data_IF_573251017925
#
_entry.id   IF_573251017925
#
_cell.length_a   1.000
_cell.length_b   1.000
_cell.length_c   1.000
_cell.angle_alpha   90.00
_cell.angle_beta   90.00
_cell.angle_gamma   90.00
#
_symmetry.space_group_name_H-M   'P 1'
#
loop_
_entity.id
_entity.type
_entity.pdbx_description
1 polymer ?
#
# COMPACT_ATOMS: atom_id res chain seq x y z
N UNK A 1 25.65 25.80 -13.81
CA UNK A 1 25.06 25.66 -12.66
C UNK A 1 25.50 24.26 -12.02
N UNK A 2 25.68 24.18 -10.74
CA UNK A 2 26.61 23.26 -10.10
C UNK A 2 25.76 21.94 -9.75
N UNK A 3 25.93 20.80 -10.01
CA UNK A 3 24.88 19.60 -9.74
C UNK A 3 24.85 19.45 -8.31
N UNK A 4 25.66 20.43 -6.96
CA UNK A 4 25.07 20.86 -5.78
C UNK A 4 23.61 21.62 -5.85
N UNK A 5 23.66 22.70 -6.61
CA UNK A 5 22.63 23.79 -6.71
C UNK A 5 21.07 22.57 -7.39
N UNK A 6 21.91 21.94 -8.29
CA UNK A 6 20.33 21.31 -8.93
C UNK A 6 19.77 20.11 -7.69
N UNK A 7 20.80 19.67 -6.61
CA UNK A 7 20.18 18.87 -5.67
C UNK A 7 19.50 19.81 -4.63
N UNK A 8 19.96 20.37 -4.39
CA UNK A 8 19.45 21.71 -3.61
C UNK A 8 17.83 21.62 -3.55
N UNK A 9 18.01 22.86 -5.33
CA UNK A 9 16.58 23.09 -6.09
C UNK A 9 15.60 21.80 -5.77
N UNK A 10 15.83 20.32 -6.02
CA UNK A 10 15.36 19.18 -6.17
C UNK A 10 14.94 18.92 -4.33
N UNK A 11 15.89 18.59 -3.40
CA UNK A 11 15.35 18.88 -2.03
C UNK A 11 14.40 19.92 -1.76
N UNK A 12 14.56 21.46 -1.98
CA UNK A 12 13.31 22.36 -1.58
C UNK A 12 12.33 22.23 -2.05
N UNK A 13 11.89 21.55 -3.15
CA UNK A 13 10.69 21.48 -3.51
C UNK A 13 10.26 20.17 -3.12
N UNK A 14 10.10 19.64 -2.56
CA UNK A 14 9.42 18.35 -1.43
C UNK A 14 9.40 18.72 -0.65
N UNK A 15 8.85 20.20 -0.33
CA UNK A 15 8.43 20.11 1.35
C UNK A 15 6.87 21.45 0.59
N UNK A 16 5.91 20.98 0.70
CA UNK A 16 4.66 21.59 0.47
C UNK A 16 3.64 20.64 0.66
N UNK A 17 2.86 20.73 1.77
CA UNK A 17 1.29 20.48 2.05
C UNK A 17 1.47 19.06 2.38
N UNK A 18 -0.03 18.46 3.52
CA UNK A 18 -0.03 17.75 3.94
C UNK A 18 -1.55 17.10 3.10
N UNK A 19 -1.16 16.07 2.49
CA UNK A 19 -2.14 15.23 1.91
C UNK A 19 -2.05 13.70 2.02
N UNK A 20 -3.02 12.74 1.55
CA UNK A 20 -2.80 11.20 1.73
C UNK A 20 -1.63 10.98 0.41
N UNK A 21 -1.01 9.88 1.17
CA UNK A 21 -0.21 8.81 0.99
C UNK A 21 -0.61 7.39 0.00
N UNK A 22 -0.55 7.15 -0.82
CA UNK A 22 -0.53 5.44 -1.04
C UNK A 22 0.74 4.30 -0.90
N UNK A 23 -0.43 3.50 -0.32
CA UNK A 23 0.85 2.57 -0.02
C UNK A 23 1.52 2.15 -0.48
N UNK A 24 2.64 3.00 -1.32
CA UNK A 24 3.64 2.52 -2.31
C UNK A 24 3.79 0.96 -2.35
N UNK A 25 4.15 0.31 -1.13
CA UNK A 25 4.87 -1.27 -0.98
C UNK A 25 3.98 -2.00 -1.81
N UNK A 26 2.73 -1.73 -1.43
CA UNK A 26 1.27 -2.55 -1.95
C UNK A 26 1.12 -2.65 -3.29
N UNK A 27 1.74 -1.68 -3.88
CA UNK A 27 1.36 -1.44 -5.80
C UNK A 27 3.16 -1.75 -6.59
N UNK A 28 4.46 -1.43 -5.99
CA UNK A 28 5.48 -1.78 -6.33
C UNK A 28 6.62 -2.24 -5.80
N UNK A 29 6.15 -3.44 -4.28
CA UNK A 29 6.51 -4.09 -3.71
C UNK A 29 7.92 -3.38 -2.96
N UNK A 30 8.64 -4.73 -2.22
CA UNK A 30 9.02 -4.12 -0.84
C UNK A 30 11.08 -3.79 -1.37
N UNK A 31 11.42 -3.92 -2.27
CA UNK A 31 12.83 -3.90 -2.76
C UNK A 31 12.62 -3.41 -4.58
N UNK A 32 14.02 -2.74 -4.66
CA UNK A 32 13.78 -2.41 -6.55
C UNK A 32 13.81 -4.18 -7.24
N UNK A 33 14.35 -5.26 -6.81
CA UNK A 33 14.03 -6.35 -7.73
C UNK A 33 12.67 -7.19 -8.15
N UNK A 34 12.20 -7.01 -6.55
CA UNK A 34 10.67 -7.13 -6.02
C UNK A 34 9.72 -6.46 -7.49
N UNK A 35 10.15 -5.37 -7.64
CA UNK A 35 9.73 -3.68 -8.39
C UNK A 35 10.30 -4.56 -10.23
N UNK A 36 11.50 -4.34 -10.33
CA UNK A 36 11.78 -4.89 -11.70
C UNK A 36 11.17 -6.31 -12.25
N UNK A 37 10.68 -7.05 -11.43
CA UNK A 37 9.91 -8.74 -11.73
C UNK A 37 8.73 -8.73 -11.60
N UNK A 38 7.70 -7.23 -11.63
CA UNK A 38 6.23 -6.86 -11.42
C UNK A 38 5.59 -7.60 -10.24
N UNK A 39 6.63 -7.95 -9.28
CA UNK A 39 6.16 -8.83 -8.05
C UNK A 39 5.63 -9.84 -7.85
N UNK A 40 6.24 -10.75 -9.35
CA UNK A 40 6.15 -12.57 -9.81
C UNK A 40 7.46 -13.22 -8.72
N UNK A 41 7.27 -12.91 -7.73
CA UNK A 41 8.12 -13.56 -6.23
C UNK A 41 7.68 -14.77 -5.45
N UNK A 42 6.56 -15.01 -5.71
CA UNK A 42 5.71 -16.26 -4.89
C UNK A 42 7.24 -17.71 -4.73
N UNK A 43 7.56 -17.86 -6.48
CA UNK A 43 8.20 -19.13 -6.47
C UNK A 43 9.83 -18.78 -6.51
N UNK A 44 10.14 -17.26 -6.40
CA UNK A 44 12.01 -16.84 -6.50
C UNK A 44 11.77 -16.55 -4.88
N UNK A 45 11.04 -16.08 -3.92
CA UNK A 45 11.08 -14.87 -2.65
C UNK A 45 12.25 -16.06 -1.86
N UNK A 46 13.84 -15.06 -2.49
CA UNK A 46 14.95 -15.80 -1.76
C UNK A 46 15.92 -15.00 -1.41
N UNK A 47 15.29 -13.61 -1.16
CA UNK A 47 15.52 -12.39 0.00
C UNK A 47 14.50 -11.84 0.87
N UNK A 48 14.95 -11.03 1.95
CA UNK A 48 14.41 -10.84 3.31
C UNK A 48 12.43 -10.48 2.81
N UNK A 49 12.63 -10.03 1.52
CA UNK A 49 11.18 -9.59 0.78
C UNK A 49 10.18 -10.95 0.76
N UNK A 50 10.62 -12.13 1.02
CA UNK A 50 10.12 -13.54 1.40
C UNK A 50 8.54 -13.30 2.11
N UNK A 51 9.28 -12.46 3.37
CA UNK A 51 8.52 -11.78 4.69
C UNK A 51 6.83 -11.72 3.95
N UNK A 52 7.01 -10.92 2.80
CA UNK A 52 5.34 -10.08 2.24
C UNK A 52 5.01 -11.44 1.20
N UNK A 53 5.93 -11.82 0.39
CA UNK A 53 5.62 -12.47 -0.73
C UNK A 53 5.43 -14.27 -0.52
N UNK A 54 6.22 -14.66 0.00
CA UNK A 54 6.24 -16.06 0.61
C UNK A 54 7.24 -16.43 1.39
N UNK A 55 7.12 -16.71 2.93
CA UNK A 55 8.10 -16.81 3.81
C UNK A 55 9.11 -17.67 4.04
N UNK A 56 8.16 -18.97 3.10
CA UNK A 56 8.76 -20.25 3.31
C UNK A 56 10.25 -19.92 2.33
N UNK A 57 10.48 -18.95 1.32
CA UNK A 57 11.29 -18.99 0.50
C UNK A 57 12.87 -17.89 1.94
N UNK A 58 12.00 -17.76 2.90
CA UNK A 58 13.55 -17.34 3.57
C UNK A 58 14.64 -17.50 3.73
N UNK A 59 14.60 -19.30 4.32
CA UNK A 59 15.60 -20.29 3.91
C UNK A 59 16.32 -20.50 2.94
N UNK A 60 16.18 -19.94 1.46
CA UNK A 60 17.19 -19.79 0.54
C UNK A 60 18.00 -18.33 0.61
N UNK A 61 18.15 -17.50 2.12
CA UNK A 61 19.13 -16.28 1.89
C UNK A 61 20.89 -17.47 2.37
N UNK A 62 21.50 -17.08 1.49
CA UNK A 62 23.25 -17.34 1.15
C UNK A 62 23.80 -16.72 2.34
N UNK A 63 23.41 -15.72 3.04
CA UNK A 63 24.21 -15.24 3.78
C UNK A 63 23.82 -14.06 5.02
N UNK A 64 24.43 -13.27 5.81
CA UNK A 64 23.56 -12.23 6.46
C UNK A 64 23.19 -11.18 5.64
N UNK A 65 22.27 -10.48 5.46
CA UNK A 65 22.50 -9.92 4.59
C UNK A 65 21.37 -8.45 5.39
N UNK A 66 21.96 -7.27 4.48
CA UNK A 66 21.28 -6.09 5.18
C UNK A 66 20.78 -5.17 3.92
N UNK A 67 19.53 -4.57 3.35
CA UNK A 67 19.53 -3.68 2.34
C UNK A 67 18.72 -2.65 2.86
N UNK A 68 19.11 -1.60 1.80
CA UNK A 68 18.24 0.14 2.09
C UNK A 68 17.77 0.05 1.09
N UNK A 69 16.32 0.96 0.78
CA UNK A 69 16.05 1.26 -0.54
C UNK A 69 15.33 2.93 -0.04
N UNK A 70 14.85 3.07 -1.36
CA UNK A 70 14.19 4.14 -1.48
C UNK A 70 13.01 4.02 -2.58
N UNK A 71 11.90 4.22 -2.45
CA UNK A 71 11.07 4.46 -3.37
C UNK A 71 10.46 5.64 -3.66
N UNK A 72 10.08 5.85 -5.21
CA UNK A 72 9.72 6.99 -5.52
C UNK A 72 7.98 6.65 -5.89
N UNK A 73 6.95 7.48 -6.15
CA UNK A 73 6.26 6.97 -6.71
C UNK A 73 5.69 8.51 -7.31
N UNK A 74 4.73 8.70 -8.38
CA UNK A 74 4.50 9.80 -9.42
C UNK A 74 3.25 9.20 -10.02
N UNK A 75 1.95 9.68 -9.36
CA UNK A 75 0.85 8.94 -9.73
C UNK A 75 0.49 10.60 -10.70
N UNK A 76 -0.46 10.36 -11.90
CA UNK A 76 -0.82 11.07 -12.80
C UNK A 76 -2.30 10.49 -13.59
N UNK A 77 -3.22 11.40 -12.90
CA UNK A 77 -4.62 10.95 -13.64
C UNK A 77 -5.20 11.66 -14.29
N UNK A 78 -5.89 11.47 -15.87
CA UNK A 78 -6.28 12.37 -16.52
C UNK A 78 -8.11 11.84 -16.59
N UNK A 79 -8.44 12.97 -16.77
CA UNK A 79 -10.34 13.02 -16.79
C UNK A 79 -10.96 14.00 -17.65
N UNK A 80 -11.75 13.52 -18.63
CA UNK A 80 -12.02 14.32 -20.45
C UNK A 80 -10.95 15.11 -20.65
N UNK A 81 -9.99 14.83 -20.84
CA UNK A 81 -8.48 15.45 -21.15
C UNK A 81 -8.00 16.77 -20.11
N UNK A 82 -8.55 16.99 -19.28
CA UNK A 82 -8.02 17.26 -17.65
C UNK A 82 -6.82 16.43 -17.30
N UNK A 83 -5.98 17.18 -16.74
CA UNK A 83 -5.01 16.72 -15.95
C UNK A 83 -5.19 17.23 -14.09
N UNK A 84 -5.12 16.11 -13.74
CA UNK A 84 -5.55 16.01 -12.35
C UNK A 84 -4.22 15.69 -11.52
N UNK A 85 -3.52 16.55 -11.28
CA UNK A 85 -2.31 17.20 -10.31
C UNK A 85 -2.45 15.95 -8.80
N UNK A 86 -1.97 14.85 -8.77
CA UNK A 86 -1.52 13.82 -7.73
C UNK A 86 -0.17 14.23 -7.49
N UNK A 87 -0.67 14.04 -5.94
CA UNK A 87 0.88 14.06 -4.95
C UNK A 87 1.60 12.79 -5.14
N UNK A 88 3.46 13.00 -5.00
CA UNK A 88 4.08 12.27 -5.07
C UNK A 88 4.28 11.87 -4.15
N UNK A 89 4.59 10.58 -4.03
CA UNK A 89 5.14 9.50 -2.25
C UNK A 89 6.33 9.21 -2.56
N UNK A 90 7.20 9.01 -1.64
CA UNK A 90 8.34 8.54 -1.29
C UNK A 90 8.56 7.67 -0.35
N UNK A 91 8.82 6.31 0.03
CA UNK A 91 8.62 6.00 0.76
C UNK A 91 10.61 4.67 1.47
N UNK A 92 10.66 4.79 2.73
CA UNK A 92 12.19 3.90 3.00
C UNK A 92 11.78 2.42 3.30
N UNK A 93 12.79 1.92 2.79
CA UNK A 93 12.85 0.42 3.24
C UNK A 93 14.27 0.06 3.76
N UNK A 94 13.79 -0.97 4.92
CA UNK A 94 15.04 -1.18 5.55
C UNK A 94 14.73 -3.04 5.97
N UNK A 95 15.89 -3.97 5.79
CA UNK A 95 15.80 -5.48 5.20
C UNK A 95 16.68 -5.78 5.95
N UNK A 96 16.68 -6.99 7.06
CA UNK A 96 17.38 -7.42 7.52
C UNK A 96 17.16 -9.31 7.58
N UNK A 97 18.43 -10.58 7.53
CA UNK A 97 17.96 -11.38 6.97
C UNK A 97 19.08 -12.26 7.79
N UNK A 98 18.98 -13.24 8.73
CA UNK A 98 19.79 -14.13 9.16
C UNK A 98 19.32 -15.04 9.04
N UNK A 99 19.94 -16.18 7.87
CA UNK A 99 20.45 -17.24 7.88
C UNK A 99 21.12 -17.92 9.36
N UNK A 100 20.51 -19.34 9.72
CA UNK A 100 21.40 -19.70 10.70
C UNK A 100 22.31 -20.57 10.74
N UNK A 101 23.49 -20.86 11.03
CA UNK A 101 24.27 -21.51 10.67
C UNK A 101 24.76 -22.65 11.74
N UNK A 102 25.73 -23.83 11.66
CA UNK A 102 25.92 -25.17 12.01
C UNK A 102 24.98 -25.87 12.02
N UNK A 103 24.01 -26.55 12.45
CA UNK A 103 23.02 -27.85 12.79
C UNK A 103 21.84 -27.46 11.85
N UNK A 104 21.67 -25.76 12.19
CA UNK A 104 20.21 -25.13 11.55
C UNK A 104 20.64 -24.33 10.37
N UNK A 105 21.89 -24.51 9.69
CA UNK A 105 22.36 -24.31 8.68
C UNK A 105 21.03 -25.00 7.26
N UNK A 106 21.04 -24.05 6.30
CA UNK A 106 20.01 -24.32 5.46
C UNK A 106 18.27 -25.06 5.94
N UNK A 107 17.99 -25.50 7.25
CA UNK A 107 17.34 -25.29 7.84
C UNK A 107 16.56 -24.49 8.50
N UNK A 108 16.80 -23.03 9.16
CA UNK A 108 16.07 -21.72 9.57
C UNK A 108 16.56 -21.00 9.45
N UNK A 109 15.68 -19.69 8.96
CA UNK A 109 15.94 -18.52 8.55
C UNK A 109 15.20 -17.31 9.50
N UNK A 110 15.55 -16.40 9.62
CA UNK A 110 14.90 -15.03 10.48
C UNK A 110 15.25 -13.77 9.19
N UNK A 111 13.96 -13.42 9.64
CA UNK A 111 13.95 -11.96 8.62
C UNK A 111 13.26 -10.67 9.42
N UNK A 112 13.59 -9.45 9.25
CA UNK A 112 13.44 -8.00 9.44
C UNK A 112 13.02 -7.67 8.50
N UNK A 113 11.84 -6.71 8.07
CA UNK A 113 11.41 -5.74 7.37
C UNK A 113 10.73 -4.24 7.76
N UNK A 114 11.27 -3.13 7.68
CA UNK A 114 10.99 -1.87 8.00
C UNK A 114 10.38 -1.21 6.85
N UNK A 115 9.07 -0.51 6.67
CA UNK A 115 9.04 0.29 5.61
C UNK A 115 8.48 1.42 6.29
N UNK A 116 9.18 2.75 6.02
CA UNK A 116 8.74 4.60 6.72
C UNK A 116 8.24 4.94 5.09
N UNK A 117 7.01 5.57 5.51
CA UNK A 117 6.87 6.69 4.72
C UNK A 117 7.30 7.99 4.95
N UNK A 118 7.93 9.11 4.08
CA UNK A 118 8.67 10.19 4.21
C UNK A 118 7.68 11.10 4.73
N UNK A 119 7.93 11.67 5.66
CA UNK A 119 7.20 13.17 6.35
C UNK A 119 6.35 12.70 7.78
N UNK A 120 4.98 12.71 7.34
CA UNK A 120 4.14 12.01 8.12
C UNK A 120 4.26 10.29 8.17
N UNK A 121 3.91 9.88 9.38
CA UNK A 121 3.70 8.75 9.73
C UNK A 121 1.98 8.20 9.54
N UNK A 122 1.09 8.87 9.52
CA UNK A 122 -0.27 9.02 8.87
C UNK A 122 -0.78 10.33 8.19
N UNK A 123 -1.35 9.87 7.19
CA UNK A 123 -2.06 10.86 6.58
C UNK A 123 -3.40 10.55 5.54
N UNK A 124 -4.22 11.11 5.75
CA UNK A 124 -5.72 10.87 5.22
C UNK A 124 -5.91 11.88 4.19
N UNK A 125 -7.00 11.78 3.39
CA UNK A 125 -7.90 12.67 2.24
C UNK A 125 -9.48 12.48 3.05
N UNK A 126 -9.91 13.43 2.43
CA UNK A 126 -11.41 13.59 2.32
C UNK A 126 -11.07 13.90 1.49
N UNK A 127 -11.65 13.02 0.31
CA UNK A 127 -12.47 13.65 -1.14
C UNK A 127 -13.59 13.75 -1.21
N UNK A 128 -13.75 14.96 -1.96
CA UNK A 128 -15.54 15.30 -2.09
C UNK A 128 -16.17 14.92 -2.64
N UNK A 129 -17.30 14.65 -2.53
CA UNK A 129 -18.39 13.67 -3.14
C UNK A 129 -18.25 13.54 -4.99
N UNK A 130 -17.95 14.55 -5.22
CA UNK A 130 -17.46 15.02 -6.47
C UNK A 130 -16.39 14.61 -7.01
N UNK A 131 -15.35 14.87 -6.19
CA UNK A 131 -14.09 14.74 -7.06
C UNK A 131 -13.59 13.11 -7.53
N UNK A 132 -13.08 12.71 -8.57
CA UNK A 132 -12.19 11.72 -8.69
C UNK A 132 -11.32 10.96 -8.22
N UNK A 133 -11.29 9.88 -7.98
CA UNK A 133 -9.88 9.45 -7.53
C UNK A 133 -9.71 8.20 -7.81
N UNK A 134 -8.38 7.41 -7.70
CA UNK A 134 -8.07 5.80 -8.06
C UNK A 134 -8.20 5.21 -6.71
N UNK A 135 -9.57 4.85 -6.29
CA UNK A 135 -9.85 4.00 -5.18
C UNK A 135 -8.67 3.39 -4.33
N UNK A 136 -8.32 2.34 -5.04
CA UNK A 136 -7.45 1.03 -5.25
C UNK A 136 -5.83 2.01 -4.70
N UNK A 137 -5.84 3.25 -5.49
CA UNK A 137 -4.38 3.62 -4.98
C UNK A 137 -4.59 5.18 -3.94
N UNK A 138 -5.28 5.69 -3.92
CA UNK A 138 -5.14 6.95 -3.11
C UNK A 138 -6.37 6.48 -1.90
N UNK A 139 -6.75 5.39 -1.82
CA UNK A 139 -8.04 5.00 -0.36
C UNK A 139 -6.90 4.91 0.76
N UNK A 140 -5.35 4.26 0.42
CA UNK A 140 -4.79 3.41 1.67
C UNK A 140 -4.18 4.81 2.09
N UNK A 141 -4.17 4.55 3.50
CA UNK A 141 -3.38 5.67 4.27
C UNK A 141 -1.89 4.62 4.25
N UNK A 142 -0.57 5.22 4.13
CA UNK A 142 0.89 4.78 4.56
C UNK A 142 0.99 5.17 5.73
N UNK A 143 1.50 3.99 6.47
CA UNK A 143 1.42 3.87 7.41
C UNK A 143 3.13 2.87 8.09
N UNK A 144 3.86 3.52 8.99
CA UNK A 144 4.91 2.36 9.24
C UNK A 144 4.50 1.11 9.79
N UNK A 145 5.44 0.29 8.58
CA UNK A 145 5.16 -1.17 8.65
C UNK A 145 6.55 -2.03 9.18
N UNK A 146 5.80 -2.62 10.02
CA UNK A 146 7.29 -3.66 10.40
C UNK A 146 6.82 -5.21 10.28
N UNK A 147 7.70 -5.96 9.89
CA UNK A 147 7.55 -7.04 9.48
C UNK A 147 8.93 -8.29 10.39
N UNK A 148 8.30 -9.20 10.71
CA UNK A 148 9.05 -10.36 11.50
C UNK A 148 8.45 -11.20 11.06
N UNK A 149 9.45 -12.31 10.31
CA UNK A 149 9.15 -13.61 10.21
C UNK A 149 10.27 -14.83 10.30
N UNK A 150 10.09 -15.89 10.30
CA UNK A 150 10.79 -17.34 10.05
C UNK A 150 10.34 -18.19 9.20
N UNK A 151 11.53 -19.01 8.68
CA UNK A 151 11.15 -20.15 7.59
C UNK A 151 12.18 -21.03 8.01
N UNK A 152 11.18 -22.23 8.22
CA UNK A 152 12.02 -23.68 8.42
C UNK A 152 11.77 -24.38 7.17
N UNK A 153 13.40 -25.23 6.95
CA UNK A 153 13.56 -26.33 5.86
C UNK A 153 13.21 -27.47 6.21
N UNK A 154 12.62 -29.13 5.78
CA UNK A 154 12.57 -30.14 6.72
C UNK A 154 13.96 -30.64 6.42
N UNK A 155 14.95 -31.10 7.34
CA UNK A 155 15.78 -31.89 7.21
C UNK A 155 15.69 -33.17 7.02
N UNK A 156 14.44 -34.09 7.14
CA UNK A 156 14.37 -35.27 6.50
C UNK A 156 14.39 -35.61 5.02
N UNK A 157 15.41 -36.11 4.88
CA UNK A 157 15.87 -36.34 3.17
C UNK A 157 14.43 -36.32 2.42
N UNK A 158 14.05 -37.12 2.53
CA UNK A 158 12.51 -37.45 1.64
C UNK A 158 11.71 -36.42 1.41
N UNK A 159 11.49 -35.21 2.36
CA UNK A 159 10.98 -33.76 2.43
C UNK A 159 11.79 -32.67 2.13
N UNK A 160 13.12 -33.09 2.12
CA UNK A 160 14.31 -31.58 2.52
C UNK A 160 13.73 -30.81 1.00
N UNK A 161 12.66 -31.34 0.10
CA UNK A 161 12.29 -30.25 -1.28
C UNK A 161 11.69 -29.49 0.03
N UNK A 162 10.77 -29.56 0.81
CA UNK A 162 9.72 -28.54 1.10
C UNK A 162 10.20 -27.72 2.33
N UNK A 163 9.67 -25.99 2.65
CA UNK A 163 9.81 -25.09 3.34
C UNK A 163 8.62 -24.49 3.77
N UNK A 164 8.78 -24.14 4.87
CA UNK A 164 7.74 -23.26 5.64
C UNK A 164 7.86 -22.13 6.18
N UNK A 165 7.08 -20.98 6.19
CA UNK A 165 7.41 -19.60 6.61
C UNK A 165 5.99 -18.93 6.90
N UNK A 166 6.61 -18.03 8.03
CA UNK A 166 5.44 -17.09 8.37
C UNK A 166 5.90 -16.22 8.89
N UNK A 167 5.28 -15.14 8.64
CA UNK A 167 6.04 -13.72 8.92
C UNK A 167 4.53 -12.71 9.53
N UNK A 168 4.87 -12.14 10.22
CA UNK A 168 3.80 -10.95 11.08
C UNK A 168 4.36 -9.43 10.53
N UNK A 169 3.29 -9.09 10.02
CA UNK A 169 3.08 -7.68 9.68
C UNK A 169 2.33 -6.85 11.01
N UNK A 170 3.37 -5.99 11.54
CA UNK A 170 2.99 -4.76 12.65
C UNK A 170 2.19 -3.63 12.20
N UNK A 171 1.39 -3.24 11.89
CA UNK A 171 1.18 -1.60 11.60
C UNK A 171 1.13 -0.70 12.69
N UNK A 172 2.25 0.07 13.22
CA UNK A 172 2.65 0.78 14.30
C UNK A 172 1.42 1.82 14.59
N UNK A 173 1.19 2.06 15.82
CA UNK A 173 0.19 3.09 16.36
C UNK A 173 0.65 4.82 16.40
N UNK A 174 0.08 5.58 15.71
CA UNK A 174 0.08 6.84 15.48
C UNK A 174 -0.77 7.78 16.08
N UNK A 175 -0.47 7.95 17.59
CA UNK A 175 -1.50 8.81 18.24
C UNK A 175 -0.34 10.44 18.48
N UNK A 176 -1.85 11.24 17.88
CA UNK A 176 -1.52 12.21 17.16
C UNK A 176 -2.41 13.24 17.03
N UNK A 177 -2.43 14.68 17.05
CA UNK A 177 -3.33 15.35 16.44
C UNK A 177 -2.88 15.88 15.29
N UNK A 178 -3.71 15.68 14.09
CA UNK A 178 -3.41 15.56 12.46
C UNK A 178 -4.87 16.53 12.47
N UNK A 179 -4.07 17.80 11.36
CA UNK A 179 -4.91 18.74 11.21
C UNK A 179 -5.60 17.88 9.19
N UNK A 180 -6.98 18.25 9.76
CA UNK A 180 -7.57 18.31 8.03
C UNK A 180 -7.86 19.25 7.60
N UNK A 181 -7.42 19.06 6.32
CA UNK A 181 -7.36 20.52 5.69
C UNK A 181 -8.54 19.84 4.45
N UNK A 182 -9.96 20.28 4.28
CA UNK A 182 -10.61 20.21 3.53
C UNK A 182 -10.69 21.34 2.88
N UNK A 183 -11.37 21.44 1.51
CA UNK A 183 -11.77 22.82 0.85
C UNK A 183 -13.01 22.96 1.28
N UNK A 184 -13.46 24.35 1.27
CA UNK A 184 -14.69 24.23 1.53
C UNK A 184 -15.26 25.58 0.49
N UNK A 185 -16.77 25.09 0.46
CA UNK A 185 -17.65 25.86 -0.60
C UNK A 185 -18.54 26.23 -0.01
N UNK A 186 -18.94 27.36 -0.39
CA UNK A 186 -19.99 28.11 0.13
C UNK A 186 -20.68 28.22 -1.11
N UNK A 187 -21.99 27.84 -0.72
CA UNK A 187 -23.52 27.88 -1.07
C UNK A 187 -23.50 26.29 -2.26
N UNK A 188 -24.74 26.12 -2.49
CA UNK A 188 -25.15 25.25 -3.61
C UNK A 188 -24.59 25.12 -4.74
N UNK A 189 -24.40 26.65 -5.80
CA UNK A 189 -24.23 26.97 -7.04
C UNK A 189 -22.73 27.78 -7.32
N UNK A 190 -22.03 28.02 -7.27
CA UNK A 190 -21.16 28.34 -8.30
C UNK A 190 -19.47 27.83 -7.77
N UNK A 191 -19.03 28.21 -9.38
CA UNK A 191 -17.59 27.81 -9.78
C UNK A 191 -17.03 28.52 -8.89
N UNK A 192 -17.14 29.42 -8.34
CA UNK A 192 -16.16 30.41 -7.45
C UNK A 192 -15.25 29.98 -6.36
N UNK A 193 -14.72 28.98 -6.92
CA UNK A 193 -13.19 28.59 -5.46
C UNK A 193 -12.62 29.62 -5.23
N UNK A 194 -12.58 29.51 -3.59
CA UNK A 194 -11.71 30.41 -3.05
C UNK A 194 -10.54 29.36 -2.88
N UNK A 195 -9.25 29.02 -3.41
CA UNK A 195 -8.26 28.33 -3.02
C UNK A 195 -8.07 28.97 -1.78
N UNK A 196 -8.04 30.20 -0.63
CA UNK A 196 -7.51 30.45 0.23
C UNK A 196 -8.25 29.96 1.61
N UNK A 197 -9.46 29.63 1.28
CA UNK A 197 -10.30 29.37 2.08
C UNK A 197 -10.46 27.61 2.46
N UNK A 198 -9.72 27.11 3.92
CA UNK A 198 -9.66 25.76 3.91
C UNK A 198 -10.35 25.90 5.46
N UNK A 199 -10.92 24.76 5.46
CA UNK A 199 -11.45 24.32 6.78
C UNK A 199 -10.15 23.35 7.18
N UNK A 200 -9.41 23.75 7.87
CA UNK A 200 -8.53 23.11 9.10
C UNK A 200 -9.01 22.88 10.28
N UNK A 201 -8.68 21.64 10.85
CA UNK A 201 -9.14 20.92 11.64
C UNK A 201 -8.04 19.96 12.58
N UNK A 202 -7.95 20.33 13.62
CA UNK A 202 -7.08 19.40 14.49
C UNK A 202 -7.77 17.98 15.00
N UNK A 203 -7.57 16.89 14.90
CA UNK A 203 -8.60 15.91 15.61
C UNK A 203 -7.35 15.19 16.01
N UNK A 204 -7.44 14.66 17.66
CA UNK A 204 -6.47 13.70 18.00
C UNK A 204 -6.66 12.41 17.68
N UNK A 205 -6.04 11.57 16.96
CA UNK A 205 -6.11 10.21 16.30
C UNK A 205 -5.70 9.51 16.90
N UNK A 206 -6.00 8.34 17.38
CA UNK A 206 -5.58 6.89 18.32
C UNK A 206 -5.57 6.00 16.75
N UNK A 207 -4.33 5.91 16.37
CA UNK A 207 -4.62 4.82 15.68
C UNK A 207 -3.99 3.70 16.48
N UNK A 208 -5.07 2.42 16.19
CA UNK A 208 -4.96 1.06 16.98
C UNK A 208 -3.44 0.26 16.33
N UNK A 209 -2.86 -0.38 17.11
CA UNK A 209 -1.59 -1.56 16.46
C UNK A 209 -2.34 -2.65 16.16
N UNK A 210 -2.08 -2.69 14.91
CA UNK A 210 -2.75 -4.11 14.68
C UNK A 210 -1.74 -4.76 13.52
N UNK A 211 -2.09 -6.36 13.60
CA UNK A 211 -1.38 -7.56 13.55
C UNK A 211 -1.74 -8.25 12.32
N UNK A 212 -1.01 -8.35 11.13
CA UNK A 212 -1.82 -9.43 10.03
C UNK A 212 -0.36 -9.98 9.43
N UNK A 213 -0.97 -11.39 9.44
CA UNK A 213 -0.15 -12.63 9.14
C UNK A 213 -0.23 -13.02 7.69
N UNK A 214 1.16 -13.41 7.22
CA UNK A 214 1.35 -13.70 6.18
C UNK A 214 2.21 -15.60 6.18
N UNK A 215 1.47 -16.93 5.50
CA UNK A 215 2.04 -17.48 5.30
C UNK A 215 2.51 -18.31 4.26
N UNK A 216 3.39 -19.26 4.35
CA UNK A 216 3.91 -19.89 2.67
C UNK A 216 4.59 -21.47 3.02
N UNK A 217 4.27 -21.44 1.55
CA UNK A 217 5.18 -22.87 1.29
C UNK A 217 5.91 -23.12 -0.43
N UNK A 218 7.37 -23.79 0.12
CA UNK A 218 7.34 -24.02 -0.92
C UNK A 218 8.49 -24.85 -1.02
N UNK A 219 8.62 -25.52 -2.63
CA UNK A 219 8.51 -26.97 -2.83
C UNK A 219 9.93 -26.21 -4.06
N UNK A 220 11.09 -26.90 -3.52
CA UNK A 220 12.10 -27.15 -4.57
C UNK A 220 12.55 -28.41 -5.50
N UNK A 221 12.28 -28.45 -6.54
CA UNK A 221 12.21 -29.48 -7.74
C UNK A 221 13.16 -29.12 -8.29
N UNK A 222 14.54 -30.30 -8.34
CA UNK A 222 15.58 -29.69 -8.31
C UNK A 222 16.47 -28.66 -8.42
N UNK A 223 17.32 -28.72 -8.84
CA UNK A 223 18.44 -27.23 -8.56
C UNK A 223 18.07 -26.17 -9.70
N UNK A 224 16.80 -26.22 -10.36
CA UNK A 224 16.37 -25.11 -11.85
C UNK A 224 15.00 -24.62 -10.83
N UNK A 225 14.36 -25.85 -10.63
CA UNK A 225 12.93 -24.81 -10.39
C UNK A 225 12.26 -25.02 -8.94
N UNK A 226 11.24 -23.65 -8.52
CA UNK A 226 10.92 -23.78 -7.17
C UNK A 226 9.09 -23.36 -7.82
N UNK A 227 7.99 -24.36 -6.77
CA UNK A 227 7.29 -23.35 -6.89
C UNK A 227 6.79 -23.55 -5.21
N UNK A 228 5.84 -22.17 -5.12
CA UNK A 228 5.66 -21.92 -4.11
C UNK A 228 4.09 -21.71 -3.83
N UNK A 229 3.48 -21.49 -2.70
CA UNK A 229 2.03 -20.68 -2.59
C UNK A 229 2.26 -19.90 -0.92
N UNK A 230 1.08 -19.37 -1.34
CA UNK A 230 1.74 -17.71 -0.12
C UNK A 230 -0.11 -16.93 0.27
N UNK A 231 -0.14 -17.49 1.59
CA UNK A 231 -2.00 -17.01 1.97
C UNK A 231 -1.18 -15.72 2.58
N UNK A 232 -1.63 -14.39 2.72
CA UNK A 232 -1.54 -12.92 3.03
C UNK A 232 -3.39 -12.25 3.82
N UNK A 233 -3.05 -12.72 4.60
CA UNK A 233 -4.24 -11.63 5.70
C UNK A 233 -4.99 -10.68 5.87
N UNK A 234 -6.08 -10.45 5.39
CA UNK A 234 -6.58 -9.37 5.03
C UNK A 234 -6.69 -8.37 6.16
N UNK A 235 -5.93 -6.98 5.60
CA UNK A 235 -5.48 -6.12 6.41
C UNK A 235 -6.62 -4.54 6.83
N UNK A 236 -7.09 -4.54 8.13
CA UNK A 236 -8.15 -3.80 8.42
C UNK A 236 -7.67 -2.85 9.71
N UNK A 237 -7.67 -1.32 9.51
CA UNK A 237 -7.52 -0.70 10.71
C UNK A 237 -8.69 0.76 10.07
N UNK A 238 -9.35 0.10 11.60
CA UNK A 238 -10.75 1.38 11.88
C UNK A 238 -10.28 2.64 12.95
N UNK A 239 -10.36 3.40 12.64
CA UNK A 239 -9.85 4.53 13.87
C UNK A 239 -11.25 5.18 13.88
N UNK A 240 -11.42 5.36 15.38
CA UNK A 240 -12.68 6.07 15.86
C UNK A 240 -11.98 7.56 16.16
N UNK A 241 -13.18 8.67 15.56
CA UNK A 241 -12.80 10.00 16.13
C UNK A 241 -13.82 10.90 16.55
N UNK A 242 -14.07 10.95 18.11
CA UNK A 242 -14.49 12.07 18.21
C UNK A 242 -14.85 12.71 17.73
N UNK A 243 -15.81 13.27 17.42
CA UNK A 243 -16.43 14.61 17.24
C UNK A 243 -17.48 15.56 17.59
N UNK A 244 -17.23 16.45 17.49
CA UNK A 244 -18.33 17.21 18.08
C UNK A 244 -19.14 18.55 17.24
N UNK A 245 -20.13 18.01 16.81
CA UNK A 245 -20.92 19.14 15.59
C UNK A 245 -22.03 20.33 16.26
N UNK A 246 -21.64 21.05 15.55
CA UNK A 246 -23.21 22.58 16.14
C UNK A 246 -23.76 22.18 15.20
N UNK A 247 -25.03 21.17 15.19
CA UNK A 247 -25.67 21.36 14.33
C UNK A 247 -27.07 22.54 14.81
N UNK A 248 -27.37 22.65 13.32
CA UNK A 248 -28.48 24.00 13.20
C UNK A 248 -29.87 23.12 12.93
N UNK A 249 -30.99 22.72 13.95
CA UNK A 249 -32.07 22.69 13.61
C UNK A 249 -32.73 23.41 13.52
N UNK A 250 -33.54 23.36 12.11
CA UNK A 250 -34.05 24.46 11.62
C UNK A 250 -36.18 24.41 12.18
N UNK A 251 -36.73 25.36 12.54
CA UNK A 251 -38.27 25.03 13.00
C UNK A 251 -38.62 25.88 11.93
N UNK A 252 -40.28 25.56 12.15
CA UNK A 252 -40.94 25.95 11.42
C UNK A 252 -40.86 27.67 11.59
N UNK A 253 -41.28 29.22 10.57
CA UNK A 253 -41.31 30.03 10.81
C UNK A 253 -39.93 30.66 10.97
N UNK A 254 -38.60 30.33 10.06
CA UNK A 254 -37.43 30.49 10.13
C UNK A 254 -36.76 30.83 11.63
N UNK A 255 -37.24 30.26 12.75
CA UNK A 255 -36.39 29.90 13.70
C UNK A 255 -35.56 28.74 13.59
N UNK A 256 -34.35 28.82 14.55
CA UNK A 256 -33.46 27.91 14.70
C UNK A 256 -32.35 27.63 15.43
N UNK A 257 -32.20 26.47 16.32
CA UNK A 257 -31.66 26.11 17.76
C UNK A 257 -30.02 25.39 16.94
N UNK A 258 -29.53 25.98 17.48
CA UNK A 258 -27.72 25.44 18.08
C UNK A 258 -28.10 24.75 19.18
N UNK A 259 -27.29 23.37 18.40
CA UNK A 259 -27.47 22.04 19.44
C UNK A 259 -26.11 21.28 18.84
N UNK A 260 -25.00 21.14 20.19
CA UNK A 260 -24.20 20.45 19.99
C UNK A 260 -24.42 19.08 20.00
N UNK A 261 -23.81 18.48 19.24
CA UNK A 261 -24.34 16.92 18.97
C UNK A 261 -22.41 15.85 19.62
N UNK A 262 -22.54 15.01 20.44
CA UNK A 262 -21.37 14.37 20.15
C UNK A 262 -21.47 13.08 19.20
N UNK A 263 -20.37 13.04 18.23
CA UNK A 263 -20.78 11.87 17.71
C UNK A 263 -19.34 11.44 17.56
N UNK A 264 -19.52 9.89 16.96
CA UNK A 264 -17.73 9.86 16.75
C UNK A 264 -18.19 9.05 15.29
N UNK A 265 -16.93 9.92 14.14
CA UNK A 265 -16.75 9.81 13.30
C UNK A 265 -15.33 8.21 13.41
N UNK A 266 -16.31 7.18 12.28
CA UNK A 266 -15.59 6.01 12.24
C UNK A 266 -14.13 5.93 10.71
N UNK A 267 -13.60 6.31 10.94
CA UNK A 267 -12.47 6.20 9.63
C UNK A 267 -11.88 4.32 9.34
N UNK A 268 -12.32 4.27 8.48
CA UNK A 268 -11.86 2.82 8.20
C UNK A 268 -10.00 3.25 6.91
N UNK A 269 -9.22 3.44 8.03
CA UNK A 269 -8.06 4.33 7.50
C UNK A 269 -6.94 3.12 6.55
N UNK A 270 -7.21 1.86 6.61
CA UNK A 270 -6.68 0.61 5.55
C UNK A 270 -7.74 -0.04 5.54
N UNK A 271 -7.64 -0.41 4.08
CA UNK A 271 -8.61 -2.35 3.89
C UNK A 271 -7.25 -2.70 3.15
N UNK A 272 -6.89 -4.00 3.33
CA UNK A 272 -6.60 -4.65 2.05
C UNK A 272 -6.96 -5.82 2.36
N UNK A 273 -7.65 -6.33 1.03
CA UNK A 273 -8.02 -7.98 0.92
C UNK A 273 -7.05 -9.25 1.30
N UNK A 274 -7.55 -9.75 2.06
CA UNK A 274 -6.80 -11.43 1.64
C UNK A 274 -6.37 -11.62 0.52
N UNK A 275 -5.32 -12.35 0.63
CA UNK A 275 -4.98 -12.58 -1.09
C UNK A 275 -3.76 -13.91 -1.01
N UNK A 276 -4.25 -15.07 -1.73
CA UNK A 276 -3.27 -16.22 -2.23
C UNK A 276 -3.12 -16.15 -3.58
N UNK A 277 -1.74 -16.45 -3.37
CA UNK A 277 -0.49 -16.59 -4.61
C UNK A 277 -0.15 -18.42 -4.49
N UNK A 278 0.03 -18.08 -5.73
CA UNK A 278 0.80 -19.82 -6.56
C UNK A 278 1.81 -18.87 -7.09
N UNK A 279 3.16 -19.67 -6.93
CA UNK A 279 4.05 -19.47 -8.01
C UNK A 279 5.07 -20.08 -8.27
N UNK A 280 5.70 -19.75 -9.83
CA UNK A 280 6.72 -20.91 -10.28
C UNK A 280 7.90 -19.85 -10.37
N UNK A 281 8.67 -20.53 -10.17
CA UNK A 281 10.11 -20.17 -10.77
C UNK A 281 11.12 -20.78 -11.37
N UNK A 282 12.20 -20.93 -12.79
CA UNK A 282 12.80 -21.36 -13.02
C UNK A 282 14.21 -20.87 -13.24
N UNK A 283 15.02 -21.07 -12.96
CA UNK A 283 16.57 -20.30 -12.41
C UNK A 283 17.92 -21.47 -13.16
N UNK A 284 18.48 -20.65 -14.26
CA UNK A 284 19.92 -21.63 -14.54
C UNK A 284 20.93 -20.80 -14.54
N UNK A 285 21.96 -20.78 -14.90
CA UNK A 285 23.45 -20.01 -14.79
C UNK A 285 23.07 -18.27 -15.41
N UNK A 286 22.19 -18.05 -16.00
CA UNK A 286 21.81 -16.50 -16.77
C UNK A 286 20.70 -16.25 -16.73
N UNK A 287 19.49 -17.29 -16.82
CA UNK A 287 18.23 -17.14 -16.59
C UNK A 287 17.42 -17.39 -15.25
N UNK A 288 16.54 -15.93 -14.72
CA UNK A 288 15.37 -16.62 -13.60
C UNK A 288 13.97 -16.40 -14.68
N UNK A 289 12.95 -16.98 -14.76
CA UNK A 289 11.97 -16.24 -14.96
C UNK A 289 11.09 -16.83 -14.17
N UNK A 290 9.93 -16.52 -13.60
CA UNK A 290 9.20 -16.20 -12.40
C UNK A 290 7.56 -16.14 -13.16
N UNK A 291 6.58 -16.72 -12.69
CA UNK A 291 5.54 -17.05 -13.02
C UNK A 291 4.55 -16.75 -11.80
N UNK A 292 3.77 -16.27 -11.58
CA UNK A 292 2.87 -15.54 -10.13
C UNK A 292 1.33 -15.37 -10.80
N UNK A 293 0.36 -16.19 -10.34
CA UNK A 293 -1.30 -16.00 -9.91
C UNK A 293 -1.69 -15.56 -8.78
N UNK A 294 -2.26 -14.47 -8.19
CA UNK A 294 -2.50 -14.02 -6.96
C UNK A 294 -4.30 -13.84 -7.15
N UNK A 295 -4.93 -14.82 -6.48
CA UNK A 295 -6.25 -14.42 -6.30
C UNK A 295 -6.57 -13.33 -5.01
N UNK A 296 -7.32 -12.51 -5.20
CA UNK A 296 -7.61 -11.32 -3.96
C UNK A 296 -9.05 -10.90 -4.10
N UNK A 297 -9.60 -11.19 -2.70
CA UNK A 297 -10.58 -11.40 -2.09
C UNK A 297 -11.12 -9.81 -2.38
N UNK A 298 -11.42 -8.92 -3.34
CA UNK A 298 -11.70 -7.82 -3.67
C UNK A 298 -13.45 -7.95 -3.37
N UNK A 299 -13.97 -8.41 -3.21
CA UNK A 299 -15.69 -9.07 -2.89
C UNK A 299 -15.70 -8.61 -1.47
N UNK A 300 -14.86 -8.61 -0.81
CA UNK A 300 -15.16 -7.78 1.11
C UNK A 300 -14.46 -6.66 0.92
N UNK A 301 -13.88 -5.84 -0.33
CA UNK A 301 -13.29 -4.80 -0.32
C UNK A 301 -14.52 -3.76 0.49
N UNK A 302 -13.69 -3.12 1.53
CA UNK A 302 -14.35 -1.90 2.58
C UNK A 302 -13.72 -0.45 2.07
N UNK A 303 -14.12 0.26 1.07
CA UNK A 303 -13.63 1.45 0.42
C UNK A 303 -13.24 1.99 1.93
N UNK A 304 -11.95 2.64 2.32
CA UNK A 304 -11.36 3.76 3.36
C UNK A 304 -12.21 4.90 3.14
N UNK A 305 -13.83 4.73 3.26
CA UNK A 305 -14.88 6.09 3.47
C UNK A 305 -14.87 6.63 5.63
N UNK A 306 -14.52 7.63 5.57
CA UNK A 306 -15.40 8.01 6.62
C UNK A 306 -16.73 8.36 7.02
N UNK A 307 -17.19 7.25 7.62
CA UNK A 307 -18.50 6.68 8.18
C UNK A 307 -18.87 8.01 9.76
N UNK A 308 -19.49 8.91 9.70
CA UNK A 308 -20.28 9.11 11.10
C UNK A 308 -21.21 8.44 11.52
N UNK A 309 -21.27 7.93 12.50
CA UNK A 309 -22.10 7.36 13.06
C UNK A 309 -22.08 8.30 14.17
N UNK A 310 -24.14 9.12 14.30
CA UNK A 310 -24.26 9.87 15.37
C UNK A 310 -25.08 9.06 16.39
N UNK A 311 -24.61 9.58 17.49
CA UNK A 311 -25.36 8.72 18.74
C UNK A 311 -26.53 9.26 18.83
N UNK A 312 -27.89 8.70 17.84
CA UNK A 312 -29.49 9.65 17.38
C UNK A 312 -29.44 9.06 19.27
N UNK A 313 -29.64 7.76 19.82
CA UNK A 313 -30.25 7.47 20.88
C UNK A 313 -29.88 8.42 22.46
N UNK A 314 -28.47 9.23 22.47
CA UNK A 314 -28.24 10.07 23.03
C UNK A 314 -28.80 11.64 22.76
N UNK A 315 -29.26 11.55 21.51
CA UNK A 315 -29.79 13.08 21.00
C UNK A 315 -30.90 12.90 21.29
N UNK A 316 -32.20 11.72 21.10
CA UNK A 316 -33.09 12.00 21.32
C UNK A 316 -33.35 11.80 22.42
N UNK A 317 -32.98 11.36 23.82
CA UNK A 317 -32.90 11.14 24.86
C UNK A 317 -32.66 12.82 25.65
N UNK A 318 -32.03 14.10 25.03
CA UNK A 318 -31.70 15.22 25.23
C UNK A 318 -33.61 15.83 25.59
N UNK A 319 -33.66 16.14 27.05
CA UNK A 319 -34.67 16.40 27.36
C UNK A 319 -35.19 17.55 26.83
N UNK A 320 -34.27 18.40 26.44
CA UNK A 320 -33.91 19.73 25.12
C UNK A 320 -34.55 19.48 23.83
N UNK A 321 -33.97 18.73 23.57
CA UNK A 321 -34.68 17.81 21.75
C UNK A 321 -35.88 17.56 21.78
N UNK A 322 -36.53 16.44 22.80
CA UNK A 322 -37.65 15.91 22.73
C UNK A 322 -38.76 16.74 22.74
N UNK A 323 -38.29 17.81 23.22
CA UNK A 323 -39.46 19.31 23.51
C UNK A 323 -39.69 19.49 22.02
N UNK A 324 -39.00 19.87 20.99
CA UNK A 324 -39.17 20.24 19.81
C UNK A 324 -39.60 19.22 18.59
N UNK A 325 -38.83 18.09 18.70
CA UNK A 325 -39.17 17.30 17.74
C UNK A 325 -40.40 16.25 17.91
N UNK A 326 -41.20 16.14 19.14
CA UNK A 326 -41.90 15.30 19.21
C UNK A 326 -41.54 14.00 19.54
N UNK A 327 -42.87 12.96 20.32
CA UNK A 327 -42.05 11.60 20.47
C UNK A 327 -41.97 10.63 19.20
N UNK A 328 -42.37 11.27 17.97
CA UNK A 328 -42.46 10.34 16.95
C UNK A 328 -41.71 10.74 15.92
N UNK A 329 -40.30 11.49 16.14
CA UNK A 329 -39.58 12.25 15.40
C UNK A 329 -38.20 10.99 15.16
N UNK A 330 -37.70 10.94 13.67
CA UNK A 330 -37.10 9.97 13.11
C UNK A 330 -36.16 10.58 12.78
N UNK A 331 -34.79 10.58 12.75
CA UNK A 331 -33.77 11.03 12.41
C UNK A 331 -33.37 10.02 11.17
N UNK A 332 -33.07 10.45 9.34
CA UNK A 332 -32.52 9.68 8.40
C UNK A 332 -30.95 10.08 8.85
N UNK A 333 -30.32 8.92 9.37
CA UNK A 333 -28.62 8.44 8.73
C UNK A 333 -28.12 8.67 7.35
N UNK A 334 -27.54 9.70 7.10
CA UNK A 334 -26.46 9.51 6.04
C UNK A 334 -26.78 7.83 5.09
N UNK A 335 -27.08 7.76 4.24
CA UNK A 335 -26.92 6.80 3.16
C UNK A 335 -25.26 6.79 2.78
N UNK A 336 -25.41 5.06 2.96
CA UNK A 336 -23.63 4.47 2.98
C UNK A 336 -24.15 4.38 1.45
N UNK A 337 -22.28 5.15 0.44
CA UNK A 337 -22.43 4.69 -0.74
C UNK A 337 -22.85 3.13 -1.09
N UNK A 338 -23.14 2.67 -2.60
CA UNK A 338 -23.26 1.84 -2.63
C UNK A 338 -22.21 1.09 -3.59
N UNK A 339 -21.37 0.24 -3.25
CA UNK A 339 -20.17 0.36 -4.14
C UNK A 339 -20.32 -1.26 -4.00
N UNK A 340 -19.83 -1.95 -5.30
CA UNK A 340 -19.64 -3.63 -5.53
C UNK A 340 -18.42 -3.71 -6.20
N UNK A 341 -17.45 -4.78 -5.76
CA UNK A 341 -16.23 -5.20 -6.20
C UNK A 341 -16.42 -6.82 -6.36
N UNK A 342 -15.97 -7.30 -7.65
CA UNK A 342 -15.71 -8.67 -7.90
C UNK A 342 -14.41 -9.11 -6.96
N UNK A 343 -14.05 -10.43 -6.51
CA UNK A 343 -12.88 -10.97 -6.65
C UNK A 343 -11.70 -11.00 -8.18
N UNK A 344 -10.31 -10.43 -7.79
CA UNK A 344 -9.64 -10.48 -8.92
C UNK A 344 -8.68 -11.63 -8.81
N UNK A 345 -8.07 -11.66 -10.35
CA UNK A 345 -6.75 -12.60 -10.09
C UNK A 345 -5.88 -12.05 -10.89
N UNK A 346 -4.46 -11.75 -10.54
CA UNK A 346 -3.75 -11.27 -11.21
C UNK A 346 -2.39 -11.80 -11.70
N UNK A 347 -2.05 -12.40 -13.22
CA UNK A 347 -1.05 -12.99 -13.44
C UNK A 347 0.19 -12.03 -13.61
N UNK A 348 1.50 -12.56 -13.32
CA UNK A 348 2.38 -11.52 -13.43
C UNK A 348 3.60 -12.54 -13.95
N UNK A 349 4.60 -11.89 -14.58
CA UNK A 349 5.61 -12.15 -15.32
C UNK A 349 7.08 -11.65 -14.82
N UNK A 350 8.07 -12.29 -14.29
CA UNK A 350 9.21 -11.99 -14.12
C UNK A 350 10.52 -12.45 -14.96
N UNK A 351 11.25 -11.89 -15.56
CA UNK A 351 12.44 -12.10 -15.96
C UNK A 351 14.09 -11.74 -15.86
N UNK A 352 14.34 -11.95 -15.14
CA UNK A 352 16.02 -11.75 -14.72
C UNK A 352 17.18 -12.53 -15.70
N UNK A 353 18.05 -11.55 -16.07
CA UNK A 353 18.96 -11.98 -16.91
C UNK A 353 20.33 -11.32 -16.82
N UNK A 354 21.62 -12.55 -16.31
CA UNK A 354 22.86 -12.13 -16.08
C UNK A 354 23.61 -11.45 -16.91
N UNK A 355 23.71 -10.53 -17.47
CA UNK A 355 23.85 -9.52 -18.60
C UNK A 355 25.51 -9.91 -18.63
N UNK A 356 26.18 -9.71 -17.44
CA UNK A 356 27.26 -9.69 -16.93
C UNK A 356 27.40 -10.34 -15.77
N UNK A 357 28.95 -10.84 -14.89
CA UNK A 357 29.39 -11.45 -13.80
C UNK A 357 29.14 -10.41 -13.29
N UNK A 358 28.98 -9.20 -13.00
CA UNK A 358 28.81 -8.06 -12.63
C UNK A 358 27.29 -7.26 -12.81
N UNK A 359 26.94 -7.80 -13.61
CA UNK A 359 25.45 -6.62 -14.45
C UNK A 359 24.57 -7.99 -14.60
N UNK A 360 23.51 -7.42 -13.96
CA UNK A 360 21.57 -8.30 -13.78
C UNK A 360 20.43 -7.41 -14.51
N UNK A 361 19.95 -7.50 -15.49
CA UNK A 361 18.82 -6.94 -15.67
C UNK A 361 17.19 -7.65 -15.42
N UNK A 362 16.75 -7.21 -15.64
CA UNK A 362 15.54 -7.24 -14.83
C UNK A 362 14.30 -6.83 -16.15
N UNK A 363 13.26 -7.78 -16.49
CA UNK A 363 11.91 -7.41 -17.07
C UNK A 363 10.73 -8.05 -16.23
N UNK A 364 9.49 -6.92 -16.46
CA UNK A 364 8.46 -7.91 -15.21
C UNK A 364 7.20 -7.04 -16.09
N UNK A 365 6.14 -7.64 -16.17
CA UNK A 365 4.77 -7.81 -16.52
C UNK A 365 3.60 -7.76 -15.52
N UNK A 366 2.78 -7.31 -15.27
CA UNK A 366 0.99 -7.65 -14.66
C UNK A 366 -0.03 -6.93 -15.29
N UNK A 367 -1.02 -7.72 -15.26
CA UNK A 367 -2.56 -7.24 -15.50
C UNK A 367 -3.26 -7.84 -14.51
N UNK A 368 -3.85 -6.82 -14.32
CA UNK A 368 -5.00 -6.62 -13.09
C UNK A 368 -6.30 -5.54 -13.61
N UNK A 369 -7.51 -6.97 -14.23
CA UNK A 369 -8.92 -6.22 -14.10
C UNK A 369 -9.29 -5.38 -12.99
N UNK A 370 -9.96 -4.52 -13.15
CA UNK A 370 -11.25 -4.21 -12.37
C UNK A 370 -11.70 -4.45 -11.65
N UNK A 371 -11.83 -4.89 -10.04
CA UNK A 371 -12.41 -5.60 -9.44
C UNK A 371 -13.86 -4.40 -9.46
N UNK A 372 -14.10 -3.06 -10.03
CA UNK A 372 -14.99 -2.48 -9.97
C UNK A 372 -16.25 -2.89 -10.25
N UNK A 373 -17.31 -3.54 -9.99
CA UNK A 373 -18.31 -3.48 -10.70
C UNK A 373 -19.47 -2.52 -10.75
N UNK A 374 -20.24 -2.17 -9.54
CA UNK A 374 -20.63 -0.75 -9.98
C UNK A 374 -20.70 0.32 -8.35
N UNK A 375 -21.20 1.95 -9.00
CA UNK A 375 -20.95 2.72 -7.65
C UNK A 375 -22.04 3.41 -7.95
N UNK A 376 -22.65 3.74 -7.03
CA UNK A 376 -22.93 5.53 -6.85
C UNK A 376 -22.08 6.52 -5.88
N UNK A 377 -20.79 6.50 -6.19
CA UNK A 377 -19.92 7.20 -5.73
C UNK A 377 -18.66 7.43 -6.60
N UNK A 378 -18.41 8.66 -7.24
CA UNK A 378 -16.88 8.81 -8.57
C UNK A 378 -15.49 8.18 -7.55
N UNK A 379 -15.78 6.91 -7.44
CA UNK A 379 -14.54 6.16 -7.70
C UNK A 379 -13.72 5.39 -9.07
N UNK A 380 -12.30 5.68 -8.66
CA UNK A 380 -12.36 5.48 -10.44
C UNK A 380 -10.96 4.09 -10.30
N UNK A 381 -11.51 3.00 -11.15
CA UNK A 381 -10.76 1.99 -10.84
C UNK A 381 -10.74 1.58 -12.64
N UNK A 382 -9.81 0.64 -13.15
CA UNK A 382 -10.19 0.74 -14.62
C UNK A 382 -8.42 -0.87 -14.31
N UNK A 383 -8.94 -1.32 -15.79
CA UNK A 383 -7.59 -2.16 -16.24
C UNK A 383 -6.64 -1.72 -16.04
N UNK A 384 -5.48 -2.33 -15.61
CA UNK A 384 -3.81 -2.24 -15.26
C UNK A 384 -3.16 -2.97 -15.97
N UNK A 385 -2.18 -2.52 -16.85
CA UNK A 385 -1.02 -2.80 -17.24
C UNK A 385 0.05 -2.18 -16.58
N UNK A 386 1.19 -3.14 -15.87
CA UNK A 386 1.77 -2.78 -15.44
C UNK A 386 3.70 -3.30 -15.89
N UNK A 387 4.20 -2.07 -16.59
CA UNK A 387 5.38 -2.22 -17.09
C UNK A 387 6.79 -2.33 -16.55
N UNK A 388 7.76 -3.52 -15.97
CA UNK A 388 8.95 -3.05 -14.69
C UNK A 388 10.28 -3.79 -15.97
N UNK A 389 11.37 -2.64 -15.38
CA UNK A 389 12.52 -2.58 -16.24
C UNK A 389 13.62 -2.34 -14.92
N UNK A 390 14.28 -3.38 -14.43
CA UNK A 390 15.18 -3.05 -13.29
C UNK A 390 16.85 -3.39 -13.27
N UNK A 391 17.74 -3.23 -12.95
CA UNK A 391 18.99 -3.24 -13.06
C UNK A 391 19.98 -3.66 -11.80
N UNK A 392 20.63 -4.62 -11.65
CA UNK A 392 21.42 -4.43 -10.39
C UNK A 392 23.13 -4.56 -11.19
N UNK A 393 23.59 -3.62 -10.04
CA UNK A 393 25.51 -3.78 -10.47
C UNK A 393 25.91 -4.55 -8.79
N UNK A 394 26.75 -5.39 -9.19
CA UNK A 394 27.87 -6.00 -7.85
C UNK A 394 28.92 -6.20 -7.98
N UNK A 395 29.17 -5.60 -6.73
CA UNK A 395 30.36 -5.70 -6.55
C UNK A 395 31.32 -5.88 -5.27
N UNK A 396 32.32 -6.78 -5.08
CA UNK A 396 33.26 -7.85 -4.62
C UNK A 396 33.79 -7.30 -4.15
N UNK A 397 33.98 -7.49 -2.61
CA UNK A 397 34.94 -6.55 -1.57
C UNK A 397 34.78 -5.12 -1.52
N UNK A 398 33.66 -4.46 -1.84
CA UNK A 398 34.14 -3.29 -2.14
C UNK A 398 35.06 -2.35 -0.99
N UNK A 399 36.08 -1.50 -1.78
CA UNK A 399 36.95 -0.98 -0.92
C UNK A 399 37.67 -1.78 0.13
N UNK A 400 37.43 -2.99 0.51
CA UNK A 400 38.45 -3.93 0.96
C UNK A 400 38.32 -3.80 2.91
N UNK A 401 36.90 -3.14 2.72
CA UNK A 401 36.44 -2.41 3.89
C UNK A 401 35.53 -3.79 4.84
N UNK A 402 34.89 -4.80 3.63
CA UNK A 402 34.06 -5.69 4.38
C UNK A 402 33.81 -6.62 3.46
N UNK A 403 33.38 -7.88 4.10
CA UNK A 403 33.74 -9.10 3.79
C UNK A 403 32.36 -9.63 2.87
N UNK A 404 32.06 -9.56 2.16
CA UNK A 404 31.24 -9.88 0.91
C UNK A 404 31.01 -9.09 -0.42
N UNK A 405 29.37 -9.31 -0.91
CA UNK A 405 29.46 -8.73 -1.86
C UNK A 405 28.20 -6.95 -1.33
N UNK A 406 28.25 -6.26 -2.41
CA UNK A 406 27.74 -5.21 -2.22
C UNK A 406 27.27 -5.21 -3.47
N UNK A 407 25.31 -5.32 -3.33
CA UNK A 407 24.49 -4.72 -4.75
C UNK A 407 24.19 -3.01 -4.47
N UNK A 408 24.25 -2.35 -5.94
CA UNK A 408 23.21 -1.69 -6.21
C UNK A 408 21.79 -1.91 -7.06
N UNK A 409 21.53 -1.91 -6.60
CA UNK A 409 19.79 -1.90 -7.50
C UNK A 409 19.10 -0.51 -7.85
N UNK A 410 18.79 -1.00 -9.00
CA UNK A 410 17.59 0.35 -9.53
C UNK A 410 16.34 -0.45 -10.42
N UNK A 411 15.23 0.22 -10.02
CA UNK A 411 14.47 -0.33 -11.00
C UNK A 411 12.92 0.42 -11.26
N UNK A 412 12.56 0.71 -12.89
CA UNK A 412 11.84 1.81 -13.02
C UNK A 412 10.46 1.04 -13.41
N UNK A 413 9.09 0.86 -12.91
CA UNK A 413 8.07 0.65 -13.21
C UNK A 413 6.84 1.78 -13.56
N UNK A 414 6.10 1.45 -14.33
CA UNK A 414 4.66 2.20 -15.07
C UNK A 414 3.45 0.97 -15.12
N UNK A 415 2.69 1.94 -14.24
CA UNK A 415 1.37 1.34 -13.66
C UNK A 415 0.14 1.92 -14.70
N UNK A 416 -0.37 1.28 -15.78
CA UNK A 416 -1.33 2.04 -16.59
C UNK A 416 -2.69 1.87 -16.49
N UNK A 417 -3.40 2.78 -16.52
CA UNK A 417 -4.74 2.81 -16.19
C UNK A 417 -5.32 2.90 -17.34
N UNK A 418 -6.09 1.54 -17.84
CA UNK A 418 -6.79 2.08 -19.33
C UNK A 418 -8.27 2.98 -18.92
N UNK A 419 -8.28 3.79 -20.36
CA UNK A 419 -9.43 4.67 -20.04
C UNK A 419 -10.85 3.78 -19.69
N UNK A 420 -11.45 4.26 -19.01
CA UNK A 420 -12.95 3.70 -18.98
C UNK A 420 -14.04 5.12 -18.19
N UNK A 421 -14.95 5.01 -18.87
CA UNK A 421 -16.26 6.01 -18.62
C UNK A 421 -16.96 5.52 -17.22
N UNK A 422 -17.02 6.30 -16.23
CA UNK A 422 -17.85 5.80 -15.00
C UNK A 422 -18.42 7.48 -15.18
N UNK A 423 -19.83 7.29 -14.48
CA UNK A 423 -20.39 8.49 -14.34
C UNK A 423 -20.98 9.37 -15.10
N UNK A 424 -20.03 9.07 -16.23
CA UNK A 424 -20.33 10.03 -17.80
C UNK A 424 -19.07 11.01 -18.11
N UNK A 425 -17.82 10.56 -16.92
CA UNK A 425 -16.87 10.85 -17.53
C UNK A 425 -15.47 10.22 -17.53
N UNK A 426 -14.84 10.15 -18.67
CA UNK A 426 -13.48 8.82 -19.61
C UNK A 426 -12.47 9.42 -18.33
N UNK A 427 -12.17 8.26 -17.30
CA UNK A 427 -10.82 8.35 -16.93
C UNK A 427 -9.58 7.76 -17.39
N UNK A 428 -8.15 7.93 -17.21
CA UNK A 428 -7.24 7.52 -17.40
C UNK A 428 -6.07 7.41 -17.17
N UNK A 429 -4.83 7.12 -16.79
CA UNK A 429 -3.86 7.85 -16.00
C UNK A 429 -2.92 6.51 -15.47
N UNK A 430 -1.43 7.23 -14.78
CA UNK A 430 -0.25 6.30 -15.04
C UNK A 430 -0.23 6.46 -13.82
N UNK A 431 0.79 5.52 -13.14
CA UNK A 431 1.46 5.74 -11.77
C UNK A 431 2.90 5.26 -12.07
N UNK A 432 4.22 6.27 -11.89
CA UNK A 432 5.48 5.77 -11.70
C UNK A 432 6.01 5.87 -11.00
N UNK A 433 6.73 4.63 -10.90
CA UNK A 433 7.56 4.56 -9.43
C UNK A 433 9.24 4.01 -9.96
N UNK A 434 10.09 4.71 -9.12
CA UNK A 434 11.21 4.83 -9.20
C UNK A 434 11.69 4.17 -8.10
N UNK A 435 12.73 3.22 -7.99
CA UNK A 435 12.78 2.07 -6.82
C UNK A 435 14.61 1.98 -7.00
N UNK A 436 15.58 2.54 -5.81
CA UNK A 436 16.42 2.37 -5.72
C UNK A 436 16.82 1.64 -4.45
N UNK A 437 17.98 1.50 -4.08
CA UNK A 437 18.39 0.39 -3.38
C UNK A 437 20.14 -0.31 -3.28
N UNK A 438 20.54 -1.01 -1.88
CA UNK A 438 21.67 -0.91 -1.92
C UNK A 438 21.78 -2.55 -0.99
N UNK A 439 22.38 -3.55 -1.10
CA UNK A 439 22.26 -4.46 -0.40
C UNK A 439 23.78 -5.06 0.20
N UNK A 440 23.80 -5.51 1.02
CA UNK A 440 24.65 -5.84 1.41
C UNK A 440 24.79 -7.53 1.77
N UNK A 441 25.66 -8.03 1.51
CA UNK A 441 25.61 -9.49 1.74
C UNK A 441 26.87 -10.38 2.38
N UNK A 442 27.19 -10.89 3.60
CA UNK A 442 28.33 -11.30 4.35
C UNK A 442 28.00 -12.80 3.84
N UNK A 443 29.32 -13.45 3.26
CA UNK A 443 29.20 -14.74 2.84
C UNK A 443 29.66 -15.98 3.75
#
# INVERSE_FOLDING_TARGET
MSARTIMLAMVIALASGSAARADLASHFGLNPRTMGLAGAYTGVADDVTALYYNPAGLVQLKGMTAAAGILFGAPLLNEDGARLDMRRETSWYLHVGIPFTGKLKDHLALGFSLNIPWGSLFSARVYRKQDPYFVLYDGSVDLLQLRVGAAFRIPWKPLSFLSFGASIQVLASVVGTIGFYAPFQRGEKTNDFDSDQRLEANLDLDVPTEGFVTVGVMARIGEHFRVGASYRGRQFIGVEIPVKLNTRLALAGNSAINLPVDATAILRAKYYPQQVSLGGSFRSKRWLVALDLTWVNYADYQVPFARIDLDIERLIRDPGVLIFLGPDATLLAPRAPKIEFSNMIVPRLGVEYTALDWLIVRGGYFYEHSPLKTTDFPIYDTDKHSFSLGARATFLKPLGLLPGRLNIDVSLTDIVYIGRDILGSRASGHVLGLFTGVEITLL
#
